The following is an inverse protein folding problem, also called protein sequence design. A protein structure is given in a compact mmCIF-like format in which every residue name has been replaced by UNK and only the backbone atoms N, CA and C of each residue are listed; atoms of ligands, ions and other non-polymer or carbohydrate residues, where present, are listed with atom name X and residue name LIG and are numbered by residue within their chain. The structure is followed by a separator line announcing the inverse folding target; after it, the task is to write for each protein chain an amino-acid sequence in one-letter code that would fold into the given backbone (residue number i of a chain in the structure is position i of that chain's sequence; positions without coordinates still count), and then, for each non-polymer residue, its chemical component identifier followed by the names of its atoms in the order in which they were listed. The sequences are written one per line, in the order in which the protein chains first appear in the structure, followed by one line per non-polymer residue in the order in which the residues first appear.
data_IF_524967074751
#
_entry.id   IF_524967074751
#
_cell.length_a   1.000
_cell.length_b   1.000
_cell.length_c   1.000
_cell.angle_alpha   90.00
_cell.angle_beta   90.00
_cell.angle_gamma   90.00
#
_symmetry.space_group_name_H-M   'P 1'
#
loop_
_entity.id
_entity.type
_entity.pdbx_description
1 polymer ?
#
# COMPACT_ATOMS: atom_id res chain seq x y z
N UNK A 1 -0.23 -4.13 -20.91
CA UNK A 1 -0.62 -3.42 -19.86
C UNK A 1 -2.66 -3.79 -20.05
N UNK A 2 -2.77 -3.77 -18.58
CA UNK A 2 -4.20 -4.14 -18.59
C UNK A 2 -5.41 -3.47 -19.95
N UNK A 3 -5.21 -2.10 -20.48
CA UNK A 3 -5.20 -1.92 -21.25
C UNK A 3 -5.58 -2.18 -22.64
N UNK A 4 -4.10 -2.60 -22.89
CA UNK A 4 -3.60 -3.57 -23.94
C UNK A 4 -4.74 -4.78 -24.23
N UNK A 5 -4.96 -5.52 -22.76
CA UNK A 5 -5.13 -6.84 -22.95
C UNK A 5 -6.46 -6.73 -22.69
N UNK A 6 -6.95 -5.72 -22.00
CA UNK A 6 -8.40 -6.01 -22.03
C UNK A 6 -9.56 -5.09 -22.55
N UNK A 7 -8.99 -4.43 -23.72
CA UNK A 7 -9.88 -3.74 -24.13
C UNK A 7 -10.28 -3.69 -25.01
N UNK A 8 -12.05 -3.74 -25.31
CA UNK A 8 -12.64 -4.55 -26.19
C UNK A 8 -13.02 -5.78 -26.26
N UNK A 9 -12.81 -6.81 -24.87
CA UNK A 9 -12.83 -7.76 -24.49
C UNK A 9 -13.63 -7.98 -23.51
N UNK A 10 -14.18 -9.19 -22.88
CA UNK A 10 -14.80 -9.70 -22.01
C UNK A 10 -14.00 -10.15 -20.69
N UNK A 11 -12.63 -9.95 -20.62
CA UNK A 11 -11.40 -10.42 -19.65
C UNK A 11 -11.35 -9.56 -18.62
N UNK A 12 -12.13 -8.46 -18.37
CA UNK A 12 -11.80 -7.17 -17.70
C UNK A 12 -11.98 -6.22 -18.00
N UNK A 13 -11.36 -5.00 -17.09
CA UNK A 13 -11.35 -3.86 -17.09
C UNK A 13 -10.01 -3.37 -17.74
N UNK A 14 -9.86 -2.41 -18.54
CA UNK A 14 -8.52 -1.72 -19.39
C UNK A 14 -8.32 -0.27 -17.71
N UNK A 15 -8.05 -1.23 -16.33
CA UNK A 15 -7.74 -0.73 -15.92
C UNK A 15 -6.58 -0.56 -15.04
N UNK A 16 -5.19 -0.09 -14.44
CA UNK A 16 -4.10 -0.66 -14.09
C UNK A 16 -4.51 -1.25 -13.15
N UNK A 17 -4.64 0.05 -12.33
CA UNK A 17 -3.93 0.25 -10.72
C UNK A 17 -5.37 0.52 -9.91
N UNK A 18 -5.26 0.40 -9.10
CA UNK A 18 -6.86 0.22 -7.89
C UNK A 18 -6.17 0.60 -6.36
N UNK A 19 -6.76 1.49 -5.97
CA UNK A 19 -6.39 1.76 -4.13
C UNK A 19 -7.71 1.79 -3.03
N UNK A 20 -7.12 1.07 -2.18
CA UNK A 20 -8.12 0.63 -1.38
C UNK A 20 -7.80 0.88 0.03
N UNK A 21 -8.84 1.07 1.03
CA UNK A 21 -8.80 1.32 2.47
C UNK A 21 -9.32 0.72 3.07
N UNK A 22 -8.50 -0.18 4.26
CA UNK A 22 -8.87 -1.08 5.35
C UNK A 22 -9.43 -0.21 6.53
N UNK A 23 -10.50 -0.63 7.44
CA UNK A 23 -10.98 -0.76 8.64
C UNK A 23 -10.80 -1.30 9.21
N UNK A 24 -10.46 -0.75 10.39
CA UNK A 24 -9.48 -1.57 11.31
C UNK A 24 -10.92 -2.90 11.96
N UNK A 25 -11.58 -3.90 10.98
CA UNK A 25 -12.21 -5.00 11.56
C UNK A 25 -11.96 -6.47 10.97
N UNK A 26 -12.06 -7.25 11.58
CA UNK A 26 -12.01 -8.72 10.46
C UNK A 26 -13.10 -8.41 9.53
N UNK A 27 -14.00 -8.11 9.26
CA UNK A 27 -15.37 -7.44 8.55
C UNK A 27 -14.31 -7.32 7.29
N UNK A 28 -13.96 -5.83 7.55
CA UNK A 28 -13.53 -5.11 6.48
C UNK A 28 -11.85 -5.69 5.84
N UNK A 29 -11.09 -6.00 6.27
CA UNK A 29 -9.96 -7.11 5.98
C UNK A 29 -9.88 -8.11 4.84
N UNK A 30 -11.13 -8.81 5.63
CA UNK A 30 -11.73 -10.26 4.85
C UNK A 30 -12.34 -9.37 3.76
N UNK A 31 -13.51 -8.48 4.00
CA UNK A 31 -14.28 -7.99 2.35
C UNK A 31 -13.12 -7.57 1.22
N UNK A 32 -12.51 -7.02 1.50
CA UNK A 32 -11.07 -6.03 0.97
C UNK A 32 -10.05 -7.24 0.12
N UNK A 33 -9.70 -8.01 1.28
CA UNK A 33 -8.96 -9.04 0.92
C UNK A 33 -9.99 -9.64 -0.63
N UNK A 34 -10.94 -10.02 -0.32
CA UNK A 34 -11.65 -10.70 -1.83
C UNK A 34 -12.02 -9.83 -2.77
N UNK A 35 -11.89 -8.16 -2.28
CA UNK A 35 -12.16 -7.37 -3.29
C UNK A 35 -10.62 -7.18 -4.24
N UNK A 36 -9.96 -7.20 -3.59
CA UNK A 36 -8.47 -7.11 -4.43
C UNK A 36 -7.50 -8.15 -4.82
N UNK A 37 -8.02 -9.38 -4.57
CA UNK A 37 -8.02 -11.06 -4.88
C UNK A 37 -9.08 -10.94 -6.51
N UNK A 38 -9.88 -10.51 -6.64
CA UNK A 38 -10.78 -10.33 -7.52
C UNK A 38 -10.50 -9.04 -8.71
N UNK A 39 -9.38 -8.06 -8.25
CA UNK A 39 -9.08 -6.96 -8.89
C UNK A 39 -7.82 -7.32 -9.27
N UNK A 40 -6.66 -8.40 -8.61
CA UNK A 40 -5.85 -9.01 -9.10
C UNK A 40 -5.86 -9.97 -10.08
N UNK A 41 -6.81 -10.49 -10.15
CA UNK A 41 -7.43 -11.90 -11.17
C UNK A 41 -7.68 -11.48 -12.07
N UNK A 42 -8.16 -9.74 -12.73
CA UNK A 42 -8.40 -8.85 -13.93
C UNK A 42 -7.62 -8.12 -14.17
N UNK A 43 -5.51 -8.63 -13.53
CA UNK A 43 -4.65 -7.85 -14.14
C UNK A 43 -4.14 -6.41 -13.37
N UNK A 44 -5.12 -5.94 -12.39
CA UNK A 44 -4.75 -4.88 -11.73
C UNK A 44 -4.08 -5.23 -10.70
N UNK A 45 -2.84 -3.83 -10.45
CA UNK A 45 -2.01 -3.29 -9.62
C UNK A 45 -3.00 -2.89 -7.87
N UNK A 46 -2.77 -3.29 -6.89
CA UNK A 46 -3.37 -2.41 -5.42
C UNK A 46 -2.33 -2.29 -4.95
N UNK A 47 -2.51 -0.68 -4.16
CA UNK A 47 -2.62 -0.38 -3.18
C UNK A 47 -2.65 -0.65 -2.07
N UNK A 48 -2.82 -0.77 -0.76
CA UNK A 48 -3.49 -1.36 0.11
C UNK A 48 -3.13 -0.24 1.33
N UNK A 49 -4.29 0.12 1.70
CA UNK A 49 -4.17 1.62 3.17
C UNK A 49 -4.32 0.79 4.41
N UNK A 50 -3.26 0.26 5.14
CA UNK A 50 -3.15 -0.71 6.24
C UNK A 50 -2.99 0.30 7.70
N UNK A 51 -2.87 1.59 7.73
CA UNK A 51 -2.42 2.77 8.32
C UNK A 51 -3.23 2.36 9.53
N UNK A 52 -4.41 2.09 9.59
CA UNK A 52 -5.80 2.25 10.60
C UNK A 52 -6.22 1.01 11.02
N UNK A 53 -5.24 -0.12 11.12
CA UNK A 53 -5.35 -1.55 11.73
C UNK A 53 -4.37 -1.44 13.02
N UNK A 54 -5.30 -1.65 14.07
CA UNK A 54 -4.52 -1.70 15.50
C UNK A 54 -3.40 -2.58 15.49
N UNK A 55 -2.27 -2.11 16.46
CA UNK A 55 -1.07 -2.58 16.29
C UNK A 55 -1.03 -3.92 17.03
N UNK A 56 -0.03 -4.69 17.13
CA UNK A 56 0.36 -5.83 17.95
C UNK A 56 0.10 -5.77 19.52
N UNK A 57 -0.96 -6.59 20.41
CA UNK A 57 -0.86 -5.96 21.84
C UNK A 57 -1.92 -5.34 21.87
N UNK A 58 -2.20 -4.70 20.98
CA UNK A 58 -3.95 -3.82 21.45
C UNK A 58 -5.00 -4.57 21.65
N UNK A 59 -5.82 -4.04 22.54
CA UNK A 59 -6.65 -4.77 23.17
C UNK A 59 -8.16 -5.38 21.64
N UNK A 60 -8.54 -6.17 21.69
CA UNK A 60 -9.81 -6.67 21.04
C UNK A 60 -10.94 -6.96 21.79
N UNK A 61 -12.03 -6.56 21.10
CA UNK A 61 -13.72 -6.38 21.67
C UNK A 61 -14.08 -8.18 22.18
N UNK A 62 -13.72 -9.19 22.09
CA UNK A 62 -13.71 -10.67 22.38
C UNK A 62 -12.73 -10.37 23.64
N UNK A 63 -11.96 -9.61 24.19
CA UNK A 63 -11.12 -9.69 25.18
C UNK A 63 -9.68 -10.57 24.83
N UNK A 64 -8.83 -10.17 24.82
CA UNK A 64 -7.60 -10.72 23.93
C UNK A 64 -6.53 -9.59 23.53
N UNK A 65 -5.78 -9.78 22.65
CA UNK A 65 -4.70 -8.42 21.76
C UNK A 65 -4.51 -9.20 20.43
N UNK A 66 -4.32 -8.12 19.85
CA UNK A 66 -4.33 -7.79 18.63
C UNK A 66 -2.91 -8.53 18.24
N UNK A 67 -2.99 -9.60 16.81
CA UNK A 67 -1.95 -10.14 16.41
C UNK A 67 -1.53 -8.69 15.74
N UNK A 68 -2.01 -7.78 15.24
CA UNK A 68 -1.13 -6.63 14.83
C UNK A 68 -1.21 -6.34 13.07
N UNK A 69 -0.66 -6.03 12.44
CA UNK A 69 -0.96 -5.97 10.65
C UNK A 69 0.11 -6.78 10.17
N UNK A 70 1.02 -7.60 10.55
CA UNK A 70 2.00 -8.23 9.66
C UNK A 70 1.17 -9.05 9.56
N UNK A 71 0.59 -10.41 10.50
CA UNK A 71 -0.14 -11.27 10.19
C UNK A 71 -1.23 -11.05 9.05
N UNK A 72 -1.74 -9.44 9.10
CA UNK A 72 -2.89 -9.41 7.83
C UNK A 72 -2.25 -9.15 6.58
N UNK A 73 -1.02 -8.56 6.80
CA UNK A 73 -0.45 -8.26 5.07
C UNK A 73 0.41 -9.28 4.98
N UNK A 74 0.79 -10.70 5.12
CA UNK A 74 0.83 -12.06 4.87
C UNK A 74 -0.46 -12.49 4.11
N UNK A 75 -1.33 -12.35 4.32
CA UNK A 75 -2.53 -12.70 3.80
C UNK A 75 -2.32 -12.20 2.58
N UNK A 76 -3.10 -11.21 2.39
CA UNK A 76 -2.58 -9.89 0.84
C UNK A 76 -1.07 -10.28 0.05
N UNK A 77 -0.04 -10.58 0.90
CA UNK A 77 1.21 -11.37 0.20
C UNK A 77 1.37 -12.60 -0.39
N UNK A 78 0.11 -13.53 0.21
CA UNK A 78 -0.03 -14.87 -0.41
C UNK A 78 -1.53 -14.73 -1.61
N UNK A 79 -2.44 -14.13 -1.42
CA UNK A 79 -3.28 -13.84 -2.06
C UNK A 79 -2.26 -13.17 -3.86
N UNK A 80 -1.02 -12.78 -3.49
CA UNK A 80 -0.89 -11.78 -5.06
C UNK A 80 -0.32 -12.98 -5.12
N UNK A 81 0.56 -13.94 -4.51
CA UNK A 81 1.54 -14.99 -5.05
C UNK A 81 0.50 -16.18 -6.11
N UNK A 82 -0.92 -16.26 -5.51
CA UNK A 82 -1.86 -17.56 -5.52
C UNK A 82 -2.99 -16.60 -7.09
N UNK A 83 -2.87 -15.42 -6.84
CA UNK A 83 -4.49 -14.85 -7.78
C UNK A 83 -3.54 -14.36 -9.19
N UNK A 84 -2.86 -14.91 -10.10
CA UNK A 84 -2.86 -13.68 -11.06
C UNK A 84 -3.58 -13.91 -12.14
N UNK A 85 -3.30 -13.32 -13.49
CA UNK A 85 -3.83 -12.83 -14.34
C UNK A 85 -3.96 -14.14 -15.27
N UNK A 86 -3.99 -15.19 -15.38
CA UNK A 86 -3.70 -16.91 -16.12
C UNK A 86 -2.62 -16.54 -16.86
N UNK A 87 -1.65 -16.64 -15.99
CA UNK A 87 0.04 -16.53 -16.21
C UNK A 87 0.51 -15.28 -17.10
N UNK A 88 -0.52 -14.20 -17.83
CA UNK A 88 0.18 -13.17 -17.84
C UNK A 88 0.96 -11.74 -17.28
N UNK A 89 -0.08 -11.79 -16.30
CA UNK A 89 0.30 -10.54 -15.05
C UNK A 89 0.34 -11.26 -13.72
N UNK A 90 1.59 -11.17 -12.89
CA UNK A 90 1.58 -11.80 -11.64
C UNK A 90 0.32 -10.49 -10.64
N UNK A 91 0.03 -11.16 -9.81
CA UNK A 91 -0.82 -10.36 -8.64
C UNK A 91 0.39 -9.49 -8.07
N UNK A 92 0.14 -8.44 -7.87
CA UNK A 92 1.33 -7.60 -7.20
C UNK A 92 0.47 -6.37 -6.02
N UNK A 93 0.50 -6.25 -4.80
CA UNK A 93 0.06 -4.68 -4.13
C UNK A 93 1.39 -4.05 -3.60
N UNK A 94 1.03 -3.39 -3.14
CA UNK A 94 1.49 -2.44 -2.60
C UNK A 94 0.70 -1.38 -0.56
N UNK A 95 1.76 -2.31 0.44
CA UNK A 95 1.13 -2.11 1.37
C UNK A 95 1.59 -0.84 2.13
N UNK A 96 0.61 0.26 2.41
CA UNK A 96 1.20 1.81 2.64
C UNK A 96 0.49 1.12 4.25
N UNK A 97 1.29 2.03 4.85
CA UNK A 97 1.48 2.20 6.45
C UNK A 97 2.25 3.69 6.69
N UNK A 98 1.58 4.50 7.60
CA UNK A 98 2.09 5.34 8.38
C UNK A 98 4.10 4.88 8.96
N UNK A 99 4.96 6.19 9.08
CA UNK A 99 5.68 5.92 9.57
C UNK A 99 5.91 5.97 10.83
N UNK A 100 4.72 6.52 11.78
CA UNK A 100 4.92 6.47 13.12
C UNK A 100 3.55 5.00 13.44
N UNK A 101 3.49 4.56 12.81
CA UNK A 101 2.57 3.12 12.87
C UNK A 101 3.83 2.13 13.90
N UNK A 102 2.95 1.33 15.12
CA UNK A 102 4.11 0.81 16.36
C UNK A 102 4.37 -0.22 15.40
N UNK A 103 3.90 -0.73 14.47
CA UNK A 103 4.24 -2.24 13.88
C UNK A 103 4.88 -1.93 12.62
N UNK A 104 5.12 -0.62 12.08
CA UNK A 104 6.22 -0.70 10.92
C UNK A 104 7.43 -1.35 10.78
N UNK A 105 8.13 -1.11 12.41
CA UNK A 105 9.45 -2.07 12.23
C UNK A 105 9.63 -3.35 12.22
N UNK A 106 8.46 -4.37 12.60
CA UNK A 106 8.03 -5.32 12.35
C UNK A 106 8.13 -5.43 10.80
N UNK A 107 7.34 -4.84 10.55
CA UNK A 107 6.56 -5.16 8.70
C UNK A 107 8.03 -4.84 7.70
N UNK A 108 8.95 -3.91 7.91
CA UNK A 108 10.14 -3.55 7.39
C UNK A 108 10.81 -4.57 7.83
N UNK A 109 11.45 -5.46 8.92
CA UNK A 109 11.87 -6.92 8.52
C UNK A 109 11.45 -8.09 7.69
N UNK A 110 10.23 -8.27 7.57
CA UNK A 110 9.52 -8.83 6.41
C UNK A 110 10.07 -9.02 5.34
N UNK A 111 10.23 -7.73 4.58
CA UNK A 111 11.36 -7.33 3.90
C UNK A 111 12.91 -7.86 3.77
N UNK A 112 13.27 -7.79 4.79
CA UNK A 112 15.18 -7.75 5.24
C UNK A 112 15.47 -10.02 4.83
N UNK A 113 15.35 -9.88 3.04
CA UNK A 113 15.63 -11.46 3.44
C UNK A 113 16.91 -11.78 3.96
N UNK A 114 17.74 -11.01 4.25
CA UNK A 114 19.23 -11.16 4.75
C UNK A 114 19.04 -11.94 6.08
N UNK A 115 17.73 -11.43 7.05
CA UNK A 115 17.72 -12.19 8.20
C UNK A 115 16.98 -13.34 8.59
N UNK A 116 16.55 -13.97 7.34
CA UNK A 116 16.02 -15.55 7.43
C UNK A 116 14.60 -15.38 8.06
N UNK A 117 13.88 -14.39 8.37
CA UNK A 117 12.88 -14.12 9.15
C UNK A 117 11.76 -15.24 8.03
N UNK A 118 10.62 -15.76 8.56
CA UNK A 118 10.07 -16.78 7.85
C UNK A 118 8.52 -15.96 7.22
N UNK A 119 8.56 -14.71 7.46
CA UNK A 119 7.90 -13.75 7.59
C UNK A 119 8.05 -13.16 6.44
N UNK A 120 8.70 -13.48 5.30
CA UNK A 120 8.97 -12.72 3.96
C UNK A 120 7.63 -12.38 3.24
N UNK A 121 8.00 -11.14 2.52
CA UNK A 121 7.23 -10.40 1.90
C UNK A 121 7.69 -10.33 0.33
N UNK A 122 7.26 -11.42 -0.69
CA UNK A 122 7.73 -11.49 -2.04
C UNK A 122 6.81 -11.17 -3.17
N UNK A 123 5.87 -10.91 -2.85
CA UNK A 123 5.14 -10.64 -3.91
C UNK A 123 4.28 -8.95 -3.65
N UNK A 124 4.53 -8.83 -2.67
CA UNK A 124 3.78 -7.19 -2.18
C UNK A 124 4.92 -6.28 -2.18
N UNK A 125 5.07 -5.12 -2.34
CA UNK A 125 6.05 -4.04 -1.76
C UNK A 125 5.27 -3.36 -0.68
N UNK A 126 5.89 -2.92 0.45
CA UNK A 126 5.74 -1.63 0.97
C UNK A 126 6.01 -0.20 0.97
N UNK A 127 5.12 0.18 1.29
CA UNK A 127 4.92 1.90 1.15
C UNK A 127 4.58 2.57 2.52
N UNK A 128 6.18 3.34 2.64
CA UNK A 128 6.15 4.32 4.22
C UNK A 128 5.43 5.59 3.96
N UNK A 129 3.98 6.20 4.37
CA UNK A 129 3.96 7.47 4.26
C UNK A 129 4.33 8.50 5.10
N UNK A 130 4.69 9.63 5.37
CA UNK A 130 5.91 10.05 6.37
C UNK A 130 5.04 11.51 6.35
N UNK A 131 4.98 12.10 7.73
CA UNK A 131 4.11 13.29 7.18
C UNK A 131 5.16 14.67 7.60
N UNK A 132 5.28 15.88 7.49
CA UNK A 132 5.65 17.37 7.83
C UNK A 132 6.49 17.04 9.17
N UNK A 133 5.72 16.48 10.59
CA UNK A 133 5.61 16.43 11.97
C UNK A 133 6.91 15.74 12.01
N UNK A 134 6.59 14.49 11.28
CA UNK A 134 7.62 13.12 11.97
C UNK A 134 9.34 13.93 10.96
N UNK A 135 9.40 14.67 9.96
CA UNK A 135 10.59 15.29 9.56
C UNK A 135 10.88 16.13 10.32
N UNK A 136 10.16 17.15 10.27
CA UNK A 136 10.60 18.47 11.63
C UNK A 136 11.03 17.85 12.98
N UNK A 137 10.51 17.15 13.49
CA UNK A 137 11.30 16.50 14.72
C UNK A 137 12.17 15.36 14.53
N UNK A 138 12.51 14.95 13.56
CA UNK A 138 13.56 14.03 13.11
C UNK A 138 14.93 15.26 12.54
N UNK A 139 14.65 16.29 12.51
CA UNK A 139 15.65 17.25 11.96
C UNK A 139 15.81 17.89 12.85
N UNK A 140 14.97 18.01 13.87
CA UNK A 140 15.32 19.06 15.02
C UNK A 140 16.10 18.24 15.88
N UNK A 141 16.06 17.20 15.82
CA UNK A 141 17.42 15.77 16.01
C UNK A 141 16.63 14.95 17.15
N UNK A 142 15.34 14.51 17.08
CA UNK A 142 14.58 13.14 17.81
C UNK A 142 15.53 12.17 17.12
N UNK A 143 16.13 11.63 18.22
CA UNK A 143 17.28 10.15 17.69
C UNK A 143 16.12 9.02 17.31
N UNK A 144 15.09 8.77 18.14
CA UNK A 144 14.24 7.68 17.86
C UNK A 144 13.80 7.56 16.35
N UNK A 145 13.28 9.18 15.50
CA UNK A 145 12.94 9.12 14.20
C UNK A 145 14.04 9.33 13.19
N UNK A 146 15.07 9.44 13.83
CA UNK A 146 16.15 9.63 13.27
C UNK A 146 16.53 7.86 12.83
N UNK A 147 16.53 7.38 14.07
CA UNK A 147 16.93 5.74 14.19
C UNK A 147 16.01 4.69 13.14
N UNK A 148 14.48 5.31 13.19
CA UNK A 148 13.36 4.50 12.58
C UNK A 148 14.21 4.93 11.24
N UNK A 149 13.76 5.83 10.43
CA UNK A 149 14.08 6.32 9.05
C UNK A 149 14.98 6.10 8.56
N UNK A 150 15.85 5.74 9.48
CA UNK A 150 17.65 5.37 9.21
C UNK A 150 17.18 3.33 8.29
N UNK A 151 16.40 2.91 9.47
CA UNK A 151 16.39 1.96 9.26
C UNK A 151 15.42 1.36 7.72
N UNK A 152 14.40 2.89 7.60
CA UNK A 152 13.20 2.68 6.30
C UNK A 152 14.70 2.74 5.42
N UNK A 153 15.79 3.88 5.24
CA UNK A 153 16.53 4.09 4.28
C UNK A 153 17.40 2.79 4.15
N UNK A 154 18.15 2.21 5.21
CA UNK A 154 18.79 0.78 5.19
C UNK A 154 17.95 -0.34 3.98
N UNK A 155 16.86 -0.61 4.87
CA UNK A 155 15.92 -1.88 3.71
C UNK A 155 15.65 -1.67 2.59
N UNK A 156 15.40 -0.34 2.12
CA UNK A 156 15.20 0.29 0.76
C UNK A 156 16.34 0.41 0.02
N UNK A 157 17.69 0.54 0.21
CA UNK A 157 19.12 0.18 -0.70
C UNK A 157 18.80 -1.59 -0.74
N UNK A 158 18.71 -2.11 0.51
CA UNK A 158 19.08 -4.12 0.19
C UNK A 158 17.92 -4.26 -0.69
N UNK A 159 16.61 -3.62 -0.45
CA UNK A 159 15.36 -4.29 -1.27
C UNK A 159 14.95 -3.70 -2.08
N UNK A 160 14.58 -2.42 -2.16
CA UNK A 160 14.33 -1.75 -3.30
C UNK A 160 13.13 -1.49 -2.68
N UNK A 161 12.65 -1.91 -1.92
CA UNK A 161 11.51 -1.18 -0.43
C UNK A 161 11.56 -1.11 0.36
N UNK A 162 11.13 -0.05 1.31
CA UNK A 162 9.61 0.38 0.94
C UNK A 162 9.83 1.83 -0.31
N UNK A 163 8.48 2.02 -0.68
CA UNK A 163 8.61 3.76 -1.01
C UNK A 163 8.38 4.58 0.03
N UNK A 164 8.64 5.51 -0.65
CA UNK A 164 8.83 6.61 0.59
C UNK A 164 8.12 7.64 -0.31
N UNK A 165 6.65 7.99 0.75
CA UNK A 165 5.96 9.25 0.15
C UNK A 165 5.52 9.85 1.05
N UNK A 166 5.95 11.15 1.09
CA UNK A 166 5.63 12.44 1.65
C UNK A 166 3.92 12.48 1.52
N UNK A 167 3.10 12.69 2.75
CA UNK A 167 2.00 12.22 2.46
C UNK A 167 1.26 14.16 2.48
N UNK A 168 1.81 14.57 3.20
CA UNK A 168 1.69 16.20 3.00
C UNK A 168 2.19 16.99 2.46
N UNK A 169 2.90 16.42 0.89
CA UNK A 169 3.02 17.04 0.11
C UNK A 169 2.25 16.69 -0.97
N UNK A 170 1.76 15.22 -1.33
CA UNK A 170 0.22 15.20 -1.71
C UNK A 170 -0.69 15.94 -1.44
N UNK A 171 -0.95 15.85 -0.21
CA UNK A 171 -2.18 16.81 0.79
C UNK A 171 -2.27 18.20 0.20
N UNK A 172 -0.87 18.80 0.04
CA UNK A 172 -0.94 20.13 -0.09
C UNK A 172 -1.38 20.48 -1.80
N UNK A 173 -0.79 19.74 -2.74
CA UNK A 173 -1.51 19.63 -3.78
C UNK A 173 -2.97 19.16 -4.57
N UNK A 174 -3.73 18.67 -3.88
CA UNK A 174 -4.93 18.43 -3.58
C UNK A 174 -5.35 19.49 -4.79
N UNK A 175 -6.62 19.18 -5.86
CA UNK A 175 -7.39 20.04 -6.59
C UNK A 175 -8.37 20.48 -5.25
N UNK A 176 -8.93 21.65 -6.03
CA UNK A 176 -10.04 22.49 -4.99
C UNK A 176 -11.18 21.46 -4.73
N UNK A 177 -11.45 21.05 -5.14
CA UNK A 177 -12.46 20.07 -5.22
C UNK A 177 -12.67 19.01 -3.95
N UNK A 178 -11.32 18.78 -3.16
CA UNK A 178 -11.07 18.07 -2.23
C UNK A 178 -11.26 18.50 -0.85
N UNK A 179 -10.08 20.18 -1.18
CA UNK A 179 -10.06 20.90 0.21
C UNK A 179 -11.63 21.43 0.26
N UNK A 180 -12.54 21.91 -0.56
CA UNK A 180 -13.75 22.16 -0.36
C UNK A 180 -14.54 20.71 0.65
N UNK A 181 -14.41 19.39 0.10
CA UNK A 181 -15.59 18.49 0.91
C UNK A 181 -14.30 17.87 2.27
N UNK A 182 -13.05 18.39 2.49
CA UNK A 182 -12.21 17.99 3.92
C UNK A 182 -11.66 16.16 3.03
N UNK A 183 -11.58 16.21 1.87
CA UNK A 183 -11.09 14.61 1.32
C UNK A 183 -9.48 15.01 1.10
N UNK A 184 -8.96 14.19 1.98
CA UNK A 184 -7.22 13.75 2.14
C UNK A 184 -6.97 12.13 1.34
N UNK A 185 -6.06 12.48 1.22
CA UNK A 185 -4.79 11.11 0.62
C UNK A 185 -4.46 10.77 1.47
N UNK A 186 -4.39 9.38 1.60
CA UNK A 186 -3.44 8.80 2.92
C UNK A 186 -3.03 7.61 2.33
N UNK A 187 -3.25 7.14 0.97
CA UNK A 187 -2.27 6.40 0.50
C UNK A 187 -2.14 6.36 -1.29
N UNK A 188 -1.44 5.51 -1.85
CA UNK A 188 -1.78 5.62 -3.75
C UNK A 188 -1.58 4.24 -4.08
N UNK A 189 -1.99 4.47 -5.19
CA UNK A 189 -1.76 2.69 -6.21
C UNK A 189 -0.46 1.92 -5.69
N UNK A 190 -0.65 1.06 -6.68
CA UNK A 190 0.67 0.13 -6.56
C UNK A 190 1.94 0.45 -6.67
N UNK A 191 2.00 1.64 -7.91
CA UNK A 191 3.32 1.94 -8.07
C UNK A 191 3.74 3.42 -7.61
N UNK A 192 2.94 3.92 -6.40
CA UNK A 192 3.03 5.21 -5.88
C UNK A 192 3.08 6.41 -6.73
N UNK A 193 2.34 6.42 -7.80
CA UNK A 193 2.55 7.70 -8.61
C UNK A 193 1.00 8.40 -8.99
N UNK A 194 -0.14 8.13 -8.40
CA UNK A 194 -1.26 8.34 -8.40
C UNK A 194 -2.14 8.73 -6.82
N UNK A 195 -2.28 9.91 -6.88
CA UNK A 195 -2.77 10.33 -5.66
C UNK A 195 -3.98 10.93 -5.39
N UNK A 196 -5.05 10.11 -4.91
CA UNK A 196 -6.45 10.54 -4.82
C UNK A 196 -7.17 9.67 -3.36
N UNK A 197 -7.80 10.48 -3.20
CA UNK A 197 -8.68 9.84 -2.06
C UNK A 197 -9.35 8.71 -2.33
N UNK A 198 -9.01 7.98 -1.29
CA UNK A 198 -9.79 6.44 -0.66
C UNK A 198 -10.17 6.42 0.73
N UNK A 199 -11.50 5.91 0.87
CA UNK A 199 -11.97 5.41 1.64
C UNK A 199 -12.51 4.08 2.38
N UNK A 200 -13.20 4.15 3.41
CA UNK A 200 -14.31 2.68 3.24
C UNK A 200 -15.66 2.31 2.11
N UNK A 201 -15.49 3.51 1.47
CA UNK A 201 -17.20 3.72 0.37
C UNK A 201 -16.17 4.07 -0.74
N UNK A 202 -15.01 4.42 -1.14
CA UNK A 202 -14.29 4.91 -2.35
C UNK A 202 -12.83 4.44 -2.36
N UNK A 203 -13.05 3.78 -3.45
CA UNK A 203 -11.88 2.98 -4.17
C UNK A 203 -11.56 4.24 -5.36
N UNK A 204 -10.09 4.21 -5.43
CA UNK A 204 -10.02 4.63 -6.77
C UNK A 204 -9.20 3.98 -7.94
N UNK A 205 -9.08 4.32 -9.03
CA UNK A 205 -8.53 3.85 -10.19
C UNK A 205 -7.58 4.33 -10.97
N UNK A 206 -6.87 3.86 -12.14
CA UNK A 206 -6.03 4.03 -12.94
C UNK A 206 -5.80 3.73 -14.14
N UNK A 207 -5.90 4.28 -14.93
CA UNK A 207 -6.24 3.60 -16.29
C UNK A 207 -4.43 4.29 -16.87
N UNK A 208 -3.45 3.25 -17.36
CA UNK A 208 -2.37 3.53 -17.68
C UNK A 208 -2.03 2.94 -19.13
N UNK A 209 -1.82 4.19 -19.81
CA UNK A 209 -1.66 4.22 -21.42
C UNK A 209 0.02 5.06 -21.76
N UNK A 210 0.31 4.55 -22.64
CA UNK A 210 2.33 4.86 -23.42
C UNK A 210 1.85 5.46 -24.74
N UNK A 211 2.54 6.54 -25.13
CA UNK A 211 2.37 6.64 -26.51
C UNK A 211 3.66 6.75 -27.12
N UNK A 212 4.18 6.00 -28.27
CA UNK A 212 5.39 5.84 -28.58
C UNK A 212 6.05 7.22 -29.29
N UNK A 213 6.77 8.17 -28.66
CA UNK A 213 6.67 9.23 -29.27
C UNK A 213 7.60 9.22 -30.56
N UNK A 214 8.61 8.04 -30.83
CA UNK A 214 9.08 7.99 -32.17
C UNK A 214 8.15 8.10 -33.54
N UNK A 215 6.91 7.96 -33.27
CA UNK A 215 6.09 7.69 -34.38
C UNK A 215 5.56 8.63 -34.87
N UNK A 216 5.52 9.62 -34.23
CA UNK A 216 4.87 11.08 -34.59
C UNK A 216 6.01 11.89 -34.57
#
# INVERSE_FOLDING_TARGET
TPVAANFGTPRGLPISCYSVHLSDSVQSIYSHLKEVAALSKNGGGVGVYFGDIRPAGAPISSGGKSTGVVPWAQQYDLAASVVSQGGVRRGSFAIYMPITHPDLPELLRSKDHSQGDPRKFVDSNIAVTVDDEFIKSMVAGDREKQKLFGEVLKIRMVSGSPYIVYIDNANRQNPECYDQRGLKVSTSNLCSEIFLHTDENHSFVCVLSSLNLSKY
#
